data_IF_094387609155
#
_entry.id   IF_094387609155
#
_cell.length_a   1.000
_cell.length_b   1.000
_cell.length_c   1.000
_cell.angle_alpha   90.00
_cell.angle_beta   90.00
_cell.angle_gamma   90.00
#
_symmetry.space_group_name_H-M   'P 1'
#
loop_
_entity.id
_entity.type
_entity.pdbx_description
1 polymer ?
#
# COMPACT_ATOMS: atom_id res chain seq x y z
N UNK A 1 22.72 -8.62 -39.52
CA UNK A 1 21.22 -8.31 -38.42
C UNK A 1 20.45 -7.89 -39.59
N UNK A 2 19.22 -9.31 -39.54
CA UNK A 2 18.29 -8.78 -40.29
C UNK A 2 17.06 -7.69 -39.76
N UNK A 3 16.58 -6.87 -40.48
CA UNK A 3 16.05 -6.10 -39.64
C UNK A 3 14.07 -6.86 -39.31
N UNK A 4 13.69 -7.83 -39.46
CA UNK A 4 12.84 -8.61 -39.21
C UNK A 4 12.68 -9.10 -37.54
N UNK A 5 13.98 -9.15 -37.07
CA UNK A 5 13.94 -9.48 -35.39
C UNK A 5 13.63 -8.68 -34.71
N UNK A 6 13.17 -7.31 -34.95
CA UNK A 6 12.75 -5.82 -34.27
C UNK A 6 11.22 -6.49 -34.20
N UNK A 7 10.22 -7.16 -35.21
CA UNK A 7 8.80 -6.78 -35.20
C UNK A 7 8.68 -8.23 -34.46
N UNK A 8 8.94 -9.08 -33.88
CA UNK A 8 8.63 -9.91 -32.97
C UNK A 8 9.11 -9.47 -31.38
N UNK A 9 8.89 -8.10 -31.38
CA UNK A 9 9.21 -7.79 -30.12
C UNK A 9 7.92 -7.93 -28.95
N UNK A 10 7.82 -9.41 -28.87
CA UNK A 10 6.60 -10.05 -27.79
C UNK A 10 6.90 -8.86 -26.85
N UNK A 11 5.45 -8.61 -26.91
CA UNK A 11 4.62 -7.30 -25.98
C UNK A 11 5.26 -8.28 -24.34
N UNK A 12 5.31 -7.68 -23.53
CA UNK A 12 6.36 -7.49 -22.29
C UNK A 12 5.69 -8.82 -21.48
N UNK A 13 6.36 -10.04 -21.52
CA UNK A 13 6.49 -10.78 -20.00
C UNK A 13 6.52 -9.78 -18.96
N UNK A 14 5.11 -10.35 -17.77
CA UNK A 14 4.85 -8.62 -16.86
C UNK A 14 6.08 -8.58 -16.42
N UNK A 15 6.91 -7.19 -16.36
CA UNK A 15 7.83 -6.79 -15.53
C UNK A 15 8.14 -6.75 -14.74
N UNK A 16 8.33 -7.96 -13.23
CA UNK A 16 8.27 -7.60 -12.29
C UNK A 16 8.43 -6.46 -11.47
N UNK A 17 9.01 -5.70 -11.99
CA UNK A 17 9.25 -4.65 -11.03
C UNK A 17 7.71 -3.51 -10.80
N UNK A 18 6.81 -3.89 -12.15
CA UNK A 18 5.77 -2.97 -12.25
C UNK A 18 4.78 -3.45 -11.45
N UNK A 19 4.65 -4.74 -10.81
CA UNK A 19 3.68 -5.24 -10.15
C UNK A 19 4.33 -5.37 -8.89
N UNK A 20 5.42 -5.14 -8.12
CA UNK A 20 5.65 -4.74 -6.77
C UNK A 20 5.54 -3.52 -6.90
N UNK A 21 5.35 -2.48 -7.94
CA UNK A 21 5.12 -0.83 -7.53
C UNK A 21 3.89 -0.37 -6.44
N UNK A 22 2.87 -1.28 -7.30
CA UNK A 22 1.69 -1.23 -6.20
C UNK A 22 1.58 -1.49 -4.81
N UNK A 23 2.64 -2.70 -4.42
CA UNK A 23 2.57 -3.19 -3.32
C UNK A 23 3.35 -2.58 -2.49
N UNK A 24 4.60 -1.95 -3.04
CA UNK A 24 5.14 -0.58 -2.42
C UNK A 24 4.14 0.78 -2.29
N UNK A 25 3.63 0.94 -3.05
CA UNK A 25 2.89 2.30 -3.13
C UNK A 25 1.67 1.97 -1.78
N UNK A 26 1.17 0.83 -1.42
CA UNK A 26 0.10 0.41 -0.58
C UNK A 26 0.94 0.17 0.61
N UNK A 27 2.30 -0.33 0.82
CA UNK A 27 2.82 -0.69 1.64
C UNK A 27 3.30 1.30 2.34
N UNK A 28 3.92 2.13 1.47
CA UNK A 28 4.23 3.45 1.97
C UNK A 28 3.20 4.19 2.34
N UNK A 29 1.84 4.02 1.65
CA UNK A 29 1.07 4.88 2.29
C UNK A 29 0.51 4.93 3.37
N UNK A 30 0.67 3.20 3.91
CA UNK A 30 0.13 2.67 5.40
C UNK A 30 1.17 2.71 5.95
N UNK A 31 2.82 3.09 5.91
CA UNK A 31 3.61 3.47 6.94
C UNK A 31 3.16 4.75 7.31
N UNK A 32 2.53 5.58 6.24
CA UNK A 32 2.58 7.25 6.54
C UNK A 32 1.61 7.23 7.54
N UNK A 33 0.11 6.89 7.13
CA UNK A 33 -1.01 6.45 7.97
C UNK A 33 -0.51 6.22 9.42
N UNK A 34 0.09 5.21 9.28
CA UNK A 34 0.70 4.67 10.73
C UNK A 34 1.21 5.90 11.85
N UNK A 35 2.19 6.55 10.95
CA UNK A 35 3.19 7.31 11.47
C UNK A 35 2.31 8.72 12.11
N UNK A 36 1.24 9.13 10.89
CA UNK A 36 0.20 10.21 11.24
C UNK A 36 -0.80 9.88 12.78
N UNK A 37 -1.20 8.36 12.71
CA UNK A 37 -1.98 7.79 13.82
C UNK A 37 -1.30 7.64 14.71
N UNK A 38 0.14 7.23 15.43
CA UNK A 38 1.43 7.38 16.69
C UNK A 38 1.35 8.89 16.50
N UNK A 39 1.44 9.84 16.29
CA UNK A 39 1.70 11.64 16.26
C UNK A 39 0.20 12.19 16.90
N UNK A 40 -0.95 11.65 16.23
CA UNK A 40 -2.30 12.08 16.84
C UNK A 40 -2.30 11.15 18.25
N UNK A 41 -2.39 9.98 18.27
CA UNK A 41 -2.42 9.70 19.68
C UNK A 41 -0.90 9.96 20.96
N UNK A 42 -0.15 10.80 20.38
CA UNK A 42 1.26 10.88 21.36
C UNK A 42 0.04 12.72 21.55
N UNK A 43 -0.30 13.04 20.60
CA UNK A 43 -1.25 14.19 21.11
C UNK A 43 -2.39 13.95 22.02
N UNK A 44 -2.80 13.28 22.31
CA UNK A 44 -4.13 12.92 22.85
C UNK A 44 -3.59 12.87 24.60
N UNK A 45 -3.85 13.68 25.03
CA UNK A 45 -3.66 13.65 27.23
C UNK A 45 -4.38 13.08 27.20
N UNK A 46 -5.72 12.47 27.22
CA UNK A 46 -6.96 12.00 28.13
C UNK A 46 -7.45 11.13 26.65
N UNK A 47 -7.33 9.86 27.03
CA UNK A 47 -8.19 9.07 26.08
C UNK A 47 -10.13 9.21 26.34
N UNK A 48 -10.38 9.33 25.34
CA UNK A 48 -11.76 9.37 25.64
C UNK A 48 -12.45 8.33 24.79
N UNK A 49 -14.03 7.83 24.56
CA UNK A 49 -14.34 7.00 23.68
C UNK A 49 -14.52 7.19 22.49
N UNK A 50 -14.66 8.40 22.44
CA UNK A 50 -14.48 9.55 21.07
C UNK A 50 -13.35 9.21 20.00
N UNK A 51 -12.04 9.37 20.74
CA UNK A 51 -10.87 9.15 20.43
C UNK A 51 -10.13 7.94 20.28
N UNK A 52 -10.62 7.04 21.27
CA UNK A 52 -10.81 5.25 21.10
C UNK A 52 -11.64 4.96 19.69
N UNK A 53 -12.56 5.61 19.01
CA UNK A 53 -13.44 5.42 18.00
C UNK A 53 -12.96 5.72 16.86
N UNK A 54 -12.11 7.02 17.13
CA UNK A 54 -11.62 7.70 15.93
C UNK A 54 -10.19 6.27 15.77
N UNK A 55 -9.29 6.17 16.70
CA UNK A 55 -8.29 5.18 16.42
C UNK A 55 -8.61 3.78 16.26
N UNK A 56 -9.71 3.34 16.35
CA UNK A 56 -10.31 2.38 15.62
C UNK A 56 -10.77 2.68 13.84
N UNK A 57 -11.39 3.19 13.81
CA UNK A 57 -11.46 3.36 12.48
C UNK A 57 -10.33 3.96 11.51
N UNK A 58 -9.34 4.41 12.12
CA UNK A 58 -8.10 4.91 10.98
C UNK A 58 -7.52 3.15 10.86
N UNK A 59 -7.12 2.88 12.16
CA UNK A 59 -6.63 1.34 11.91
C UNK A 59 -7.25 0.28 11.18
N UNK A 60 -8.59 0.52 11.03
CA UNK A 60 -9.74 -0.18 9.75
C UNK A 60 -8.95 0.24 8.28
N UNK A 61 -8.99 1.12 8.32
CA UNK A 61 -8.52 1.69 6.82
C UNK A 61 -6.95 1.32 6.80
N UNK A 62 -6.19 1.63 7.27
CA UNK A 62 -4.97 0.72 7.79
C UNK A 62 -4.84 -0.20 6.84
N UNK A 63 -5.47 -1.18 7.97
CA UNK A 63 -5.92 -2.38 7.36
C UNK A 63 -6.62 -2.83 6.18
N UNK A 64 -7.55 -2.43 5.85
CA UNK A 64 -7.75 -2.65 4.48
C UNK A 64 -7.14 -2.35 3.21
N UNK A 65 -6.25 -0.70 3.62
CA UNK A 65 -4.88 -0.59 2.71
C UNK A 65 -4.23 -2.20 2.53
N UNK A 66 -3.68 -2.38 3.74
CA UNK A 66 -2.35 -3.48 3.93
C UNK A 66 -3.32 -4.88 3.17
N UNK A 67 -4.33 -5.19 3.46
CA UNK A 67 -4.96 -6.37 2.78
C UNK A 67 -5.13 -6.17 1.23
N UNK A 68 -5.15 -4.98 0.76
CA UNK A 68 -5.21 -4.74 -0.56
C UNK A 68 -3.67 -5.04 -1.26
N UNK A 69 -2.92 -4.53 -0.68
CA UNK A 69 -1.38 -4.97 -0.81
C UNK A 69 -1.25 -6.39 -0.74
N UNK A 70 -1.88 -7.27 -0.05
CA UNK A 70 -1.82 -8.56 0.64
C UNK A 70 -2.41 -9.57 -1.07
N UNK A 71 -3.61 -8.95 -1.16
CA UNK A 71 -4.15 -9.25 -2.29
C UNK A 71 -3.68 -9.41 -4.12
N UNK A 72 -2.67 -8.28 -4.09
CA UNK A 72 -1.80 -8.24 -5.10
C UNK A 72 -0.24 -9.44 -5.26
N UNK A 73 -0.18 -10.32 -4.11
CA UNK A 73 1.01 -10.72 -3.63
C UNK A 73 0.41 -12.27 -4.19
N UNK A 74 -1.09 -12.35 -3.10
CA UNK A 74 -1.84 -13.81 -3.42
C UNK A 74 -1.92 -14.26 -4.94
N UNK A 75 -1.89 -13.20 -6.45
CA UNK A 75 -2.04 -13.39 -7.56
C UNK A 75 -1.33 -14.04 -8.41
#
# INVERSE_FOLDING_TARGET
>A
MNTNDLLNADYPIPDPAWDYSQIWHHAQAAAAELRSLFTYMATVEDATPETDQQVKSQLNSIGQRLNSARGLIDL
#
